data_IF_005973186341
#
_entry.id   IF_005973186341
#
_cell.length_a   1.000
_cell.length_b   1.000
_cell.length_c   1.000
_cell.angle_alpha   90.00
_cell.angle_beta   90.00
_cell.angle_gamma   90.00
#
_symmetry.space_group_name_H-M   'P 1'
#
loop_
_entity.id
_entity.type
_entity.pdbx_description
1 polymer ?
#
# COMPACT_ATOMS: atom_id res chain seq x y z
N UNK A 1 18.89 -4.97 10.94
CA UNK A 1 18.78 -3.43 10.36
C UNK A 1 17.09 -2.77 10.06
N UNK A 2 17.29 -1.72 10.74
CA UNK A 2 15.81 -1.39 10.97
C UNK A 2 16.23 0.15 9.17
N UNK A 3 16.00 -0.40 8.47
CA UNK A 3 15.30 0.54 7.45
C UNK A 3 14.17 1.66 7.10
N UNK A 4 14.18 2.86 7.32
CA UNK A 4 13.32 3.71 7.48
C UNK A 4 12.71 3.92 6.41
N UNK A 5 11.89 3.96 5.17
CA UNK A 5 11.39 4.39 3.70
C UNK A 5 11.47 5.81 3.84
N UNK A 6 13.13 5.96 3.04
CA UNK A 6 13.18 7.17 2.52
C UNK A 6 12.44 8.16 1.92
N UNK A 7 11.13 7.97 1.34
CA UNK A 7 10.32 8.84 0.52
C UNK A 7 9.42 9.44 1.41
N UNK A 8 9.12 10.15 1.29
CA UNK A 8 7.95 10.84 2.10
C UNK A 8 6.77 10.23 1.61
N UNK A 9 5.47 9.43 2.57
CA UNK A 9 4.13 9.20 1.62
C UNK A 9 3.28 10.32 1.49
N UNK A 10 2.54 9.66 0.83
CA UNK A 10 1.46 10.22 -0.16
C UNK A 10 0.18 10.05 1.08
N UNK A 11 -0.29 11.35 1.31
CA UNK A 11 -1.62 10.95 2.29
C UNK A 11 -3.06 10.45 1.09
N UNK A 12 -3.98 10.26 0.93
CA UNK A 12 -5.01 9.63 0.21
C UNK A 12 -5.59 9.53 0.84
N UNK A 13 -7.18 9.94 0.92
CA UNK A 13 -8.64 9.44 1.54
C UNK A 13 -9.06 8.75 0.98
N UNK A 14 -9.47 7.41 1.72
CA UNK A 14 -9.79 6.19 1.23
C UNK A 14 -11.07 6.18 2.40
N UNK A 15 -11.88 5.30 1.89
CA UNK A 15 -12.88 4.68 2.77
C UNK A 15 -12.93 3.13 3.58
N UNK A 16 -12.66 3.39 4.23
CA UNK A 16 -12.42 2.22 5.29
C UNK A 16 -13.38 0.82 5.04
N UNK A 17 -13.60 0.13 5.82
CA UNK A 17 -14.72 -1.18 5.93
C UNK A 17 -15.90 -0.73 6.19
N UNK A 18 -15.71 0.28 7.37
CA UNK A 18 -17.67 0.84 7.78
C UNK A 18 -17.44 1.59 6.59
N UNK A 19 -17.02 2.16 5.20
CA UNK A 19 -17.33 3.24 4.80
C UNK A 19 -16.62 4.50 5.01
N UNK A 20 -16.24 4.78 5.93
CA UNK A 20 -15.69 6.39 6.58
C UNK A 20 -14.56 6.30 5.82
N UNK A 21 -15.00 7.68 5.26
CA UNK A 21 -13.34 8.55 4.60
C UNK A 21 -12.29 8.69 5.56
N UNK A 22 -10.80 8.24 5.51
CA UNK A 22 -10.16 7.89 6.68
C UNK A 22 -8.41 8.34 6.05
N UNK A 23 -7.69 9.30 6.09
CA UNK A 23 -6.79 9.42 5.86
C UNK A 23 -5.87 8.23 5.76
N UNK A 24 -5.09 8.01 4.75
CA UNK A 24 -4.19 6.47 4.29
C UNK A 24 -3.08 7.24 4.04
N UNK A 25 -1.85 7.12 4.74
CA UNK A 25 -0.41 6.67 4.31
C UNK A 25 0.00 6.51 3.18
N UNK A 26 0.40 6.34 1.94
CA UNK A 26 1.05 4.99 1.22
C UNK A 26 2.06 6.16 0.00
N UNK A 27 2.97 4.99 -0.19
CA UNK A 27 3.94 5.33 -1.28
C UNK A 27 3.69 4.53 -2.61
N UNK A 28 3.74 4.67 -3.47
CA UNK A 28 3.46 3.68 -4.67
C UNK A 28 4.91 4.19 -5.55
N UNK A 29 4.95 3.02 -6.11
CA UNK A 29 6.15 2.49 -7.32
C UNK A 29 5.75 1.57 -8.12
N UNK A 30 6.53 1.88 -9.98
CA UNK A 30 6.92 0.91 -10.76
C UNK A 30 8.26 0.12 -10.29
N UNK A 31 8.23 -0.58 -10.19
CA UNK A 31 9.48 -1.51 -10.63
C UNK A 31 9.30 -2.77 -10.45
N UNK A 32 10.36 -3.73 -11.90
CA UNK A 32 10.12 -4.68 -12.38
C UNK A 32 8.73 -4.95 -13.52
N UNK A 33 7.96 -4.09 -13.93
CA UNK A 33 6.88 -4.16 -14.52
C UNK A 33 5.68 -4.28 -13.87
N UNK A 34 5.66 -3.81 -12.14
CA UNK A 34 4.72 -3.96 -11.61
C UNK A 34 4.42 -2.77 -10.55
N UNK A 35 3.09 -2.42 -10.06
CA UNK A 35 2.80 -1.61 -9.75
C UNK A 35 3.25 -1.91 -8.11
N UNK A 36 3.89 -1.40 -7.07
CA UNK A 36 3.87 -1.61 -6.01
C UNK A 36 3.24 -0.26 -5.05
N UNK A 37 2.53 -1.03 -3.51
CA UNK A 37 1.75 0.29 -3.06
C UNK A 37 2.34 -0.13 -1.54
N UNK A 38 2.62 0.78 -1.07
CA UNK A 38 3.14 0.48 0.56
C UNK A 38 2.14 1.16 1.53
N UNK A 39 1.14 0.30 2.31
CA UNK A 39 0.46 1.47 3.08
C UNK A 39 0.93 1.32 4.36
N UNK A 40 0.93 2.40 4.83
CA UNK A 40 2.28 2.98 6.12
C UNK A 40 1.31 2.99 7.21
N UNK A 41 1.51 2.22 8.29
CA UNK A 41 0.32 2.44 9.73
C UNK A 41 0.97 3.48 10.02
N UNK A 42 0.07 4.55 10.58
CA UNK A 42 0.22 5.93 11.33
C UNK A 42 -0.28 5.79 12.29
N UNK A 43 0.00 6.65 13.43
CA UNK A 43 -1.23 7.44 14.65
C UNK A 43 -2.60 7.46 14.26
N UNK A 44 -3.23 7.78 12.94
CA UNK A 44 -3.93 8.08 12.74
C UNK A 44 -5.09 6.47 12.20
N UNK A 45 -4.09 6.06 11.07
CA UNK A 45 -4.47 5.16 10.61
C UNK A 45 -3.69 3.77 11.29
N UNK A 46 -3.64 3.19 12.48
CA UNK A 46 -2.97 2.39 13.10
C UNK A 46 -3.13 1.37 12.34
N UNK A 47 -2.06 -0.16 12.30
CA UNK A 47 -1.56 -1.19 11.52
C UNK A 47 -3.03 -2.08 11.57
N UNK A 48 -3.67 -2.13 13.29
CA UNK A 48 -4.69 -2.82 13.12
C UNK A 48 -6.34 -2.62 12.01
N UNK A 49 -6.02 -1.12 12.20
CA UNK A 49 -7.60 -0.60 11.42
C UNK A 49 -7.21 -0.80 10.37
N UNK A 50 -5.98 -0.75 9.14
CA UNK A 50 -5.35 -0.98 7.86
C UNK A 50 -5.60 -1.95 7.54
N UNK A 51 -4.93 -3.05 8.92
CA UNK A 51 -5.19 -4.93 7.76
C UNK A 51 -6.69 -5.16 8.00
N UNK A 52 -7.67 -4.62 9.05
CA UNK A 52 -9.64 -4.46 8.82
C UNK A 52 -9.72 -4.24 7.79
N UNK A 53 -9.33 -3.35 6.96
CA UNK A 53 -9.90 -2.27 5.69
C UNK A 53 -9.08 -2.99 4.68
N UNK A 54 -7.82 -3.68 4.58
CA UNK A 54 -7.23 -4.24 3.47
C UNK A 54 -7.91 -4.82 2.13
N UNK A 55 -8.94 -5.26 2.48
CA UNK A 55 -9.48 -5.52 0.80
C UNK A 55 -10.10 -4.40 0.02
N UNK A 56 -11.23 -3.06 1.10
CA UNK A 56 -11.89 -2.32 0.84
C UNK A 56 -10.63 -1.31 0.36
N UNK A 57 -9.53 -1.17 0.96
CA UNK A 57 -8.39 -0.27 0.82
C UNK A 57 -7.79 -0.67 -0.97
N UNK A 58 -7.76 -1.87 -1.14
CA UNK A 58 -6.77 -2.56 -1.99
C UNK A 58 -8.08 -2.19 -3.32
N UNK A 59 -9.34 -2.21 -3.49
CA UNK A 59 -10.42 -2.56 -4.50
C UNK A 59 -10.14 -0.61 -4.69
N UNK A 60 -10.07 0.09 -4.28
CA UNK A 60 -10.15 1.17 -3.97
C UNK A 60 -8.85 1.87 -4.71
N UNK A 61 -7.56 1.28 -4.41
CA UNK A 61 -6.47 1.68 -4.56
C UNK A 61 -5.94 1.29 -6.60
N UNK A 62 -6.49 -0.40 -6.40
CA UNK A 62 -6.32 -0.66 -7.77
C UNK A 62 -7.39 -0.03 -8.82
N UNK A 63 -8.72 0.45 -8.55
CA UNK A 63 -9.61 1.15 -9.27
C UNK A 63 -9.15 2.48 -9.78
N UNK A 64 -8.02 3.49 -8.47
CA UNK A 64 -7.38 4.69 -8.66
C UNK A 64 -6.42 4.55 -9.97
N UNK A 65 -5.74 3.40 -9.95
CA UNK A 65 -4.25 2.96 -10.66
C UNK A 65 -4.89 2.62 -11.97
N UNK A 66 -6.24 2.26 -12.13
CA UNK A 66 -6.58 2.10 -13.52
C UNK A 66 -5.83 0.56 -14.12
N UNK A 67 -5.62 -0.31 -13.26
CA UNK A 67 -4.88 -1.64 -13.67
C UNK A 67 -5.38 -2.66 -13.01
N UNK A 68 -4.52 -4.19 -13.99
CA UNK A 68 -5.56 -5.37 -12.93
C UNK A 68 -4.98 -5.64 -12.00
N UNK A 69 -5.85 -6.14 -11.20
CA UNK A 69 -4.77 -6.25 -9.55
C UNK A 69 -3.99 -7.53 -10.00
N UNK A 70 -3.78 -7.99 -10.96
CA UNK A 70 -2.98 -8.66 -10.92
C UNK A 70 -1.20 -7.86 -11.26
N UNK A 71 -1.19 -7.00 -11.60
CA UNK A 71 0.01 -5.91 -12.06
C UNK A 71 -0.14 -5.32 -10.17
N UNK A 72 -0.57 -5.46 -9.76
CA UNK A 72 0.21 -4.66 -8.08
C UNK A 72 0.60 -5.53 -6.87
N UNK A 73 1.31 -5.22 -6.54
CA UNK A 73 1.40 -5.97 -5.04
C UNK A 73 1.35 -5.16 -4.32
N UNK A 74 0.96 -5.23 -2.58
CA UNK A 74 0.32 -4.92 -1.76
C UNK A 74 1.42 -5.13 -1.14
N UNK A 75 2.07 -4.14 -0.23
CA UNK A 75 2.74 -4.18 1.14
C UNK A 75 2.47 -3.16 2.39
N UNK A 76 2.82 -3.54 3.84
CA UNK A 76 2.21 -2.92 4.54
C UNK A 76 3.63 -2.82 5.42
N UNK A 77 3.92 -1.28 6.05
CA UNK A 77 5.09 -0.56 6.78
C UNK A 77 4.47 -0.70 8.23
N UNK A 78 4.86 -1.02 9.02
CA UNK A 78 4.61 -0.55 10.56
C UNK A 78 5.88 -0.26 11.44
N UNK A 79 5.60 1.06 11.61
CA UNK A 79 6.84 1.74 12.72
C UNK A 79 6.69 1.14 14.18
N UNK A 80 7.63 1.12 14.82
CA UNK A 80 7.55 0.93 16.11
C UNK A 80 9.36 0.55 16.41
N UNK A 81 9.83 0.09 17.48
CA UNK A 81 10.93 -0.13 18.13
C UNK A 81 12.06 -1.39 16.99
N UNK A 82 10.80 -2.05 16.92
CA UNK A 82 11.06 -3.14 15.53
C UNK A 82 10.02 -3.27 14.46
N UNK A 83 10.29 -2.19 13.91
CA UNK A 83 9.48 -1.91 12.53
C UNK A 83 9.10 -3.18 11.55
N UNK A 84 8.00 -3.57 11.39
CA UNK A 84 7.47 -4.65 10.89
C UNK A 84 7.01 -4.29 9.27
N UNK A 85 7.22 -5.64 8.49
CA UNK A 85 6.77 -5.57 7.38
C UNK A 85 5.62 -6.72 6.68
N UNK A 86 5.03 -6.18 6.26
CA UNK A 86 3.96 -7.41 5.81
C UNK A 86 3.70 -7.61 4.46
N UNK A 87 3.30 -8.18 3.98
CA UNK A 87 3.07 -8.44 2.18
C UNK A 87 1.22 -9.30 2.12
N UNK A 88 0.58 -8.01 1.84
CA UNK A 88 -0.59 -8.58 1.01
C UNK A 88 -0.90 -9.74 -0.14
N UNK A 89 -1.61 -10.46 0.03
CA UNK A 89 -2.10 -11.29 -1.15
C UNK A 89 -3.87 -11.15 -1.48
N UNK A 90 -4.47 -10.65 -2.26
CA UNK A 90 -5.78 -10.72 -2.07
C UNK A 90 -6.04 -11.68 -3.49
N UNK A 91 -7.67 -12.71 -2.93
CA UNK A 91 -8.11 -13.55 -3.53
C UNK A 91 -9.15 -12.24 -4.98
N UNK A 92 -9.50 -11.99 -5.84
CA UNK A 92 -9.51 -11.13 -6.80
C UNK A 92 -11.20 -12.30 -7.29
N UNK A 93 -11.83 -11.47 -8.09
CA UNK A 93 -13.26 -11.72 -8.61
C UNK A 93 -13.54 -10.19 -9.76
N UNK A 94 -12.47 -9.97 -10.27
CA UNK A 94 -12.80 -8.80 -11.88
C UNK A 94 -11.99 -8.08 -10.70
N UNK A 95 -12.69 -7.09 -10.40
CA UNK A 95 -12.19 -5.80 -9.70
C UNK A 95 -11.85 -6.17 -8.26
N UNK A 96 -12.48 -6.56 -7.78
CA UNK A 96 -13.17 -6.56 -6.16
C UNK A 96 -11.96 -8.14 -5.41
N UNK A 97 -11.67 -6.96 -4.42
CA UNK A 97 -10.78 -8.86 -3.71
C UNK A 97 -12.07 -9.26 -2.75
N UNK A 98 -11.97 -10.62 -2.94
CA UNK A 98 -12.84 -11.35 -2.02
C UNK A 98 -12.34 -11.74 -0.56
N UNK A 99 -11.30 -12.23 -0.59
CA UNK A 99 -10.25 -12.14 0.76
C UNK A 99 -9.03 -11.94 0.38
N UNK A 100 -8.83 -11.41 1.93
CA UNK A 100 -7.31 -10.79 2.07
C UNK A 100 -6.22 -11.46 2.80
N UNK A 101 -5.16 -12.18 2.55
CA UNK A 101 -4.62 -12.66 3.32
C UNK A 101 -3.02 -12.04 3.78
N UNK A 102 -2.77 -11.96 4.95
CA UNK A 102 -1.54 -11.27 5.19
C UNK A 102 -0.20 -12.00 5.94
N UNK A 103 0.45 -12.09 5.41
CA UNK A 103 1.99 -12.68 5.84
C UNK A 103 3.09 -11.53 6.12
N UNK A 104 3.88 -12.00 7.14
CA UNK A 104 4.59 -11.24 7.42
C UNK A 104 6.35 -11.50 6.45
N UNK A 105 6.79 -10.67 6.42
CA UNK A 105 8.36 -10.32 5.00
C UNK A 105 9.11 -11.01 5.37
N UNK A 106 9.80 -12.22 5.05
CA UNK A 106 10.91 -12.53 5.52
C UNK A 106 12.29 -11.82 4.96
N UNK A 107 13.39 -12.11 5.87
CA UNK A 107 14.61 -11.47 4.99
C UNK A 107 14.87 -11.72 4.15
N UNK A 108 14.65 -12.85 3.28
CA UNK A 108 14.82 -12.69 2.17
C UNK A 108 14.21 -12.20 1.27
N UNK A 109 12.67 -12.19 0.83
CA UNK A 109 11.96 -11.32 0.32
C UNK A 109 12.51 -9.72 0.96
N UNK A 110 12.78 -9.32 1.92
CA UNK A 110 13.16 -7.82 2.02
C UNK A 110 14.16 -7.62 1.09
N UNK A 111 15.45 -8.48 1.61
CA UNK A 111 16.58 -8.31 1.10
C UNK A 111 16.79 -8.41 -0.74
N UNK A 112 16.12 -9.37 -1.53
CA UNK A 112 15.62 -9.31 -3.00
C UNK A 112 14.54 -8.69 -3.80
N UNK A 113 13.63 -8.16 -2.70
CA UNK A 113 12.72 -7.32 -3.29
C UNK A 113 12.41 -5.71 -3.19
N UNK A 114 12.04 -5.78 -1.22
CA UNK A 114 11.72 -4.20 -0.90
C UNK A 114 13.11 -3.16 -1.00
N UNK A 115 14.19 -3.97 -0.73
CA UNK A 115 15.17 -2.79 -0.46
C UNK A 115 15.68 -2.18 -1.77
N UNK A 116 15.44 -3.71 -3.02
CA UNK A 116 15.55 -2.80 -4.26
C UNK A 116 14.78 -1.95 -4.80
N UNK A 117 13.23 -2.65 -4.27
CA UNK A 117 12.38 -1.21 -4.55
C UNK A 117 12.36 -0.07 -4.27
N UNK A 118 13.05 0.23 -3.25
CA UNK A 118 12.98 1.24 -2.40
C UNK A 118 14.44 2.22 -2.60
N UNK A 119 15.21 1.59 -3.17
CA UNK A 119 16.99 1.78 -4.01
C UNK A 119 16.58 2.49 -5.34
N UNK A 120 15.68 1.62 -6.08
CA UNK A 120 15.43 1.77 -8.09
C UNK A 120 14.18 2.07 -7.95
N UNK A 121 13.11 1.75 -7.77
CA UNK A 121 11.59 1.89 -7.75
C UNK A 121 11.46 2.92 -8.32
N UNK A 122 10.89 3.38 -9.58
CA UNK A 122 10.51 4.71 -9.85
C UNK A 122 9.11 4.90 -8.78
N UNK A 123 9.23 6.01 -8.06
CA UNK A 123 8.27 6.05 -7.14
C UNK A 123 7.12 7.57 -7.87
N UNK A 124 5.90 7.57 -7.83
CA UNK A 124 4.91 7.79 -7.74
C UNK A 124 3.20 8.33 -7.46
N UNK A 125 2.96 9.47 -7.65
CA UNK A 125 1.93 9.79 -6.67
C UNK A 125 0.28 9.17 -7.14
N UNK A 126 -0.61 9.13 -5.97
CA UNK A 126 -1.60 8.36 -6.55
C UNK A 126 -2.39 9.46 -6.48
N UNK A 127 -1.70 10.93 -6.08
CA UNK A 127 -3.20 11.88 -5.98
C UNK A 127 -2.95 12.75 -7.60
N UNK A 128 -2.23 12.21 -8.46
CA UNK A 128 -2.18 12.73 -9.55
C UNK A 128 -3.94 13.09 -10.93
N UNK A 129 -4.68 12.40 -10.07
CA UNK A 129 -5.87 12.89 -10.87
C UNK A 129 -7.23 13.18 -9.90
N UNK A 130 -6.55 13.73 -8.55
CA UNK A 130 -7.46 14.60 -7.57
C UNK A 130 -7.44 16.29 -7.55
N UNK A 131 -6.28 16.84 -8.44
CA UNK A 131 -5.74 18.17 -8.22
C UNK A 131 -6.93 19.11 -9.18
N UNK A 132 -8.85 18.44 -9.46
CA UNK A 132 -9.33 19.41 -10.80
C UNK A 132 -10.65 19.21 -9.53
N UNK A 133 -10.79 19.79 -8.37
CA UNK A 133 -12.57 20.42 -7.94
C UNK A 133 -12.00 21.01 -6.79
N UNK A 134 -11.29 21.93 -6.81
CA UNK A 134 -11.78 23.15 -6.11
C UNK A 134 -11.83 24.23 -6.70
N UNK A 135 -13.29 24.80 -7.15
CA UNK A 135 -13.26 26.53 -7.89
C UNK A 135 -14.47 26.47 -6.94
#
# INVERSE_FOLDING_TARGET
MSMNLTIAPDVVHLQNRLGRLTPVSLNCFVFRDRYCVILRASREFPSRQLSNSAEHLAHQIVVRLGVAPEQVDFFQWQPGDHPEWLRWGFQWVGMSPLKGRCEAVSAGLFDSYLRPLQMQGLGFSLLRGEESAVA
#
